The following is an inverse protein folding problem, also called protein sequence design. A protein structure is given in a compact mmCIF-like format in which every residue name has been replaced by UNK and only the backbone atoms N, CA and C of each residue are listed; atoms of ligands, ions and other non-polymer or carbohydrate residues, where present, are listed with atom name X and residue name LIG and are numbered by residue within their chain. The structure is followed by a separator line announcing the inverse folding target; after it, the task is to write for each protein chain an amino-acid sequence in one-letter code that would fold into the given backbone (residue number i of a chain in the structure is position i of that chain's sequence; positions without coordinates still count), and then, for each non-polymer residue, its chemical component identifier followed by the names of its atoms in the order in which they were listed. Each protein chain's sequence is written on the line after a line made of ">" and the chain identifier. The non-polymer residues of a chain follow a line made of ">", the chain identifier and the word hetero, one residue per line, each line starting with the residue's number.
data_IF_743852271763
#
_entry.id   IF_743852271763
#
_cell.length_a   1.000
_cell.length_b   1.000
_cell.length_c   1.000
_cell.angle_alpha   90.00
_cell.angle_beta   90.00
_cell.angle_gamma   90.00
#
_symmetry.space_group_name_H-M   'P 1'
#
loop_
_entity.id
_entity.type
_entity.pdbx_description
1 polymer ?
#
# COMPACT_ATOMS: atom_id res chain seq x y z
N UNK A 1 12.18 34.90 9.42
CA UNK A 1 10.41 34.84 9.25
C UNK A 1 9.91 33.91 8.52
N UNK A 2 8.80 33.33 9.48
CA UNK A 2 8.32 32.14 8.33
C UNK A 2 7.08 32.43 7.45
N UNK A 3 7.13 32.29 6.22
CA UNK A 3 6.66 33.28 5.24
C UNK A 3 5.23 32.19 5.06
N UNK A 4 3.92 32.59 4.37
CA UNK A 4 2.66 31.90 4.14
C UNK A 4 2.69 30.80 3.61
N UNK A 5 4.10 30.66 2.91
CA UNK A 5 4.29 29.51 2.13
C UNK A 5 4.52 28.02 2.63
N UNK A 6 5.23 28.24 3.72
CA UNK A 6 5.56 27.83 4.53
C UNK A 6 4.53 25.88 4.87
N UNK A 7 3.17 27.09 5.01
CA UNK A 7 1.82 26.38 5.73
C UNK A 7 0.89 26.28 4.44
N UNK A 8 1.63 26.41 2.93
CA UNK A 8 0.36 26.26 1.86
C UNK A 8 0.21 24.83 1.37
N UNK A 9 -0.78 24.39 1.26
CA UNK A 9 -1.20 22.96 0.83
C UNK A 9 -1.49 22.01 1.70
N UNK A 10 -2.14 22.38 2.86
CA UNK A 10 -1.73 21.56 3.89
C UNK A 10 -2.38 20.36 3.65
N UNK A 11 -2.07 18.92 3.74
CA UNK A 11 -2.25 17.94 3.19
C UNK A 11 -3.62 17.07 4.27
N UNK A 12 -4.66 16.83 3.71
CA UNK A 12 -5.36 15.53 4.17
C UNK A 12 -5.11 14.73 5.02
N UNK A 13 -5.31 14.66 6.08
CA UNK A 13 -4.83 13.54 7.59
C UNK A 13 -5.63 12.45 6.98
N UNK A 14 -4.95 11.20 7.00
CA UNK A 14 -5.53 9.87 7.07
C UNK A 14 -4.94 9.05 7.86
N UNK A 15 -5.55 8.57 8.86
CA UNK A 15 -4.79 7.61 9.82
C UNK A 15 -5.17 5.91 9.47
N UNK A 16 -5.72 5.87 8.48
CA UNK A 16 -5.99 4.50 8.40
C UNK A 16 -4.76 4.08 6.64
N UNK A 17 -3.95 4.82 6.65
CA UNK A 17 -3.04 4.65 5.43
C UNK A 17 -1.61 4.26 6.20
N UNK A 18 -1.06 2.91 5.55
CA UNK A 18 -0.28 2.44 5.71
C UNK A 18 0.60 1.17 5.86
N UNK A 19 1.13 0.76 5.61
CA UNK A 19 1.51 -1.00 5.73
C UNK A 19 2.64 -1.20 7.21
N UNK A 20 3.04 0.00 7.45
CA UNK A 20 3.83 -0.21 9.16
C UNK A 20 2.68 -0.01 10.38
N UNK A 21 3.50 0.29 11.26
CA UNK A 21 2.66 0.99 13.03
C UNK A 21 3.41 1.63 13.14
N UNK A 22 2.54 2.25 14.63
CA UNK A 22 2.84 3.04 15.17
C UNK A 22 3.58 2.36 16.90
N UNK A 23 4.70 2.25 17.16
CA UNK A 23 5.13 2.04 18.53
C UNK A 23 6.07 3.01 19.21
N UNK A 24 5.87 3.13 20.26
CA UNK A 24 6.76 4.32 21.03
C UNK A 24 7.99 3.63 21.19
N UNK A 25 8.94 4.95 20.73
CA UNK A 25 10.72 4.82 20.97
C UNK A 25 11.03 6.13 21.21
N UNK A 26 11.67 5.85 22.63
CA UNK A 26 12.45 6.97 23.24
C UNK A 26 11.80 8.08 24.04
N UNK A 27 10.45 7.21 24.66
CA UNK A 27 9.11 8.21 25.10
C UNK A 27 8.24 8.72 23.76
N UNK A 28 8.63 8.48 22.77
CA UNK A 28 8.23 9.07 21.45
C UNK A 28 6.89 7.94 20.40
N UNK A 29 5.71 8.65 20.52
CA UNK A 29 5.39 8.27 19.13
C UNK A 29 6.01 8.12 17.90
N UNK A 30 6.23 6.97 17.30
CA UNK A 30 7.09 6.72 15.93
C UNK A 30 6.28 5.61 15.12
N UNK A 31 5.73 6.32 14.45
CA UNK A 31 5.55 5.41 12.59
C UNK A 31 6.78 4.79 12.38
N UNK A 32 6.70 3.10 12.57
CA UNK A 32 7.93 2.37 11.72
C UNK A 32 7.55 1.54 10.88
N UNK A 33 7.95 1.38 9.66
CA UNK A 33 7.88 0.42 8.73
C UNK A 33 9.32 -0.23 7.82
N UNK A 34 9.31 -1.27 7.63
CA UNK A 34 10.34 -2.13 7.21
C UNK A 34 10.61 -3.31 8.16
N UNK A 35 11.41 -4.08 7.84
CA UNK A 35 12.37 -4.84 8.63
C UNK A 35 13.06 -4.95 10.02
N UNK A 36 12.30 -5.12 10.67
CA UNK A 36 13.37 -4.63 12.53
C UNK A 36 14.72 -5.01 12.34
N UNK A 37 15.02 -6.22 11.64
CA UNK A 37 16.34 -7.14 11.31
C UNK A 37 17.26 -6.12 10.14
N UNK A 38 16.54 -5.11 9.83
CA UNK A 38 17.53 -3.98 8.98
C UNK A 38 18.59 -3.37 9.53
N UNK A 39 19.98 -3.68 9.09
CA UNK A 39 20.96 -3.11 9.77
C UNK A 39 21.12 -1.58 9.17
N UNK A 40 19.90 -1.23 8.43
CA UNK A 40 19.97 0.52 7.62
C UNK A 40 18.93 0.81 8.23
N UNK A 41 19.02 2.40 9.24
CA UNK A 41 18.07 2.66 9.17
C UNK A 41 17.90 4.30 8.22
N UNK A 42 16.41 4.81 8.61
CA UNK A 42 16.37 6.02 7.86
C UNK A 42 15.59 6.70 9.16
N UNK A 43 15.97 7.79 9.34
CA UNK A 43 14.95 8.72 10.07
C UNK A 43 14.20 9.72 9.51
N UNK A 44 12.97 9.73 9.02
CA UNK A 44 12.36 10.64 8.61
C UNK A 44 11.59 11.73 9.33
N UNK A 45 12.29 12.77 9.90
CA UNK A 45 11.94 14.11 10.04
C UNK A 45 10.58 14.71 9.34
N UNK A 46 9.43 15.24 10.15
CA UNK A 46 8.16 15.91 9.24
C UNK A 46 8.68 17.19 9.17
N UNK A 47 7.38 18.02 8.56
CA UNK A 47 7.46 19.09 8.41
C UNK A 47 6.45 19.78 9.25
N UNK A 48 5.90 20.93 9.40
CA UNK A 48 5.08 21.32 10.54
C UNK A 48 3.86 20.48 11.05
N UNK A 49 3.70 19.79 9.82
CA UNK A 49 1.90 19.02 9.81
C UNK A 49 2.10 17.26 10.17
N UNK A 50 1.14 16.76 10.47
CA UNK A 50 1.09 16.02 11.28
C UNK A 50 2.23 14.48 10.51
N UNK A 51 2.92 13.92 11.35
CA UNK A 51 3.43 12.82 11.25
C UNK A 51 2.68 11.71 9.88
N UNK A 52 1.32 11.89 10.13
CA UNK A 52 0.43 10.65 9.55
C UNK A 52 0.86 11.00 8.03
N UNK A 53 0.97 12.01 7.65
CA UNK A 53 1.12 12.55 6.08
C UNK A 53 2.39 11.72 5.57
N UNK A 54 3.52 10.99 6.47
CA UNK A 54 4.63 10.58 6.06
C UNK A 54 4.53 8.98 5.86
N UNK A 55 3.24 8.64 6.53
CA UNK A 55 3.16 6.81 6.23
C UNK A 55 3.56 6.15 5.34
N UNK A 56 2.45 6.90 3.63
CA UNK A 56 3.07 6.20 2.62
C UNK A 56 4.73 6.46 2.05
N UNK A 57 5.01 7.45 2.41
CA UNK A 57 6.95 8.22 1.90
C UNK A 57 7.51 6.73 3.11
N UNK A 58 7.39 6.97 3.75
CA UNK A 58 8.00 5.55 5.15
C UNK A 58 8.02 4.34 4.36
N UNK A 59 6.57 3.94 4.36
CA UNK A 59 6.53 2.40 3.54
C UNK A 59 7.76 2.25 1.86
N UNK A 60 7.15 3.59 1.69
CA UNK A 60 8.14 3.37 0.24
C UNK A 60 9.58 3.20 0.15
N UNK A 61 9.97 4.02 1.44
CA UNK A 61 12.02 4.11 1.96
C UNK A 61 11.77 2.37 2.44
N UNK A 62 10.77 1.94 3.15
CA UNK A 62 10.81 0.68 3.89
C UNK A 62 10.81 -0.63 2.78
N UNK A 63 10.39 0.09 1.43
CA UNK A 63 10.15 -1.06 0.46
C UNK A 63 11.62 -1.17 -0.55
N UNK A 64 12.48 -0.08 -0.25
CA UNK A 64 13.68 -0.19 -0.45
C UNK A 64 15.01 -0.70 0.32
N UNK A 65 14.88 -1.41 1.29
CA UNK A 65 15.35 -2.21 2.07
C UNK A 65 15.37 -1.61 3.54
N UNK A 66 15.15 -0.37 3.83
CA UNK A 66 15.77 0.30 5.00
C UNK A 66 14.98 -0.15 6.26
N UNK A 67 14.81 0.34 7.45
CA UNK A 67 13.82 0.07 8.47
C UNK A 67 13.75 1.90 8.95
N UNK A 68 12.38 2.19 8.11
CA UNK A 68 12.14 3.59 8.78
C UNK A 68 11.54 4.09 10.02
N UNK A 69 11.59 5.05 10.51
CA UNK A 69 11.59 5.76 11.69
C UNK A 69 10.92 6.71 11.31
N UNK A 70 9.86 7.41 11.93
CA UNK A 70 8.80 8.82 11.95
C UNK A 70 8.42 9.18 12.95
N UNK A 71 9.75 9.27 13.62
CA UNK A 71 8.89 10.40 15.20
C UNK A 71 8.05 11.58 15.40
N UNK A 72 6.99 11.41 16.31
CA UNK A 72 6.41 12.46 16.22
C UNK A 72 6.75 13.60 17.35
N UNK A 73 7.86 14.54 16.70
CA UNK A 73 8.55 15.08 17.64
C UNK A 73 7.54 16.87 18.08
N UNK A 74 6.12 16.62 17.37
CA UNK A 74 5.24 17.46 17.35
C UNK A 74 4.39 17.08 18.41
N UNK A 75 4.76 16.28 19.31
CA UNK A 75 3.92 15.28 20.33
C UNK A 75 2.56 15.83 20.20
N UNK A 76 1.80 14.86 18.78
CA UNK A 76 0.56 15.17 18.67
C UNK A 76 -0.29 16.66 18.36
N UNK A 77 0.89 17.68 18.52
CA UNK A 77 0.24 18.65 17.93
C UNK A 77 0.80 19.41 16.71
N UNK A 78 -0.12 18.93 15.77
CA UNK A 78 0.77 19.53 14.42
C UNK A 78 0.31 21.04 14.28
N UNK A 79 0.78 21.91 13.41
CA UNK A 79 0.72 23.33 12.98
C UNK A 79 -0.70 23.07 12.39
N UNK A 80 -2.00 23.78 12.58
CA UNK A 80 -3.46 24.03 11.88
C UNK A 80 -3.64 25.75 11.20
N UNK A 81 -3.29 25.41 10.01
CA UNK A 81 -3.33 26.80 9.84
C UNK A 81 -4.70 27.79 9.77
N UNK A 82 -5.70 26.59 9.93
CA UNK A 82 -7.15 27.47 10.32
C UNK A 82 -7.14 27.80 11.48
N UNK A 83 -6.41 27.53 12.40
CA UNK A 83 -6.61 28.31 14.11
C UNK A 83 -5.78 29.24 13.79
N UNK A 84 -6.56 30.38 13.82
CA UNK A 84 -6.17 32.20 13.71
C UNK A 84 -5.61 32.57 15.01
N UNK A 85 -5.90 31.83 16.24
CA UNK A 85 -5.35 32.25 17.52
C UNK A 85 -4.16 31.60 17.68
N UNK A 86 -3.69 30.78 17.08
CA UNK A 86 -2.30 29.87 17.30
C UNK A 86 -1.42 30.15 15.87
N UNK A 87 -1.19 31.24 15.26
CA UNK A 87 -0.57 31.75 13.92
C UNK A 87 0.74 31.01 14.19
N UNK A 88 1.20 30.03 13.34
CA UNK A 88 2.87 30.01 12.57
C UNK A 88 3.81 30.34 13.62
N UNK A 89 4.19 31.71 13.95
CA UNK A 89 5.42 32.11 14.70
C UNK A 89 4.99 31.76 15.84
N UNK A 90 3.58 31.74 16.74
CA UNK A 90 3.33 31.39 17.71
C UNK A 90 3.40 29.90 18.39
N UNK A 91 3.24 28.96 17.00
CA UNK A 91 3.73 27.58 17.58
C UNK A 91 4.54 27.16 17.47
N UNK A 92 5.19 27.71 17.10
CA UNK A 92 6.74 27.53 16.58
C UNK A 92 7.57 27.68 17.96
N UNK A 93 7.11 28.63 19.10
CA UNK A 93 7.62 29.08 19.86
C UNK A 93 7.60 27.91 20.97
N UNK A 94 6.57 26.72 20.80
CA UNK A 94 6.35 25.64 21.53
C UNK A 94 7.16 24.58 21.27
N UNK A 95 7.22 24.53 19.53
CA UNK A 95 7.55 23.30 18.91
C UNK A 95 8.66 23.75 18.14
N UNK A 96 10.35 24.85 19.07
CA UNK A 96 11.30 24.72 18.14
C UNK A 96 11.93 23.45 18.14
N UNK A 97 12.87 24.16 16.56
CA UNK A 97 13.82 22.46 16.54
C UNK A 97 14.69 22.16 17.64
N UNK A 98 14.86 23.05 18.45
CA UNK A 98 15.86 22.83 19.43
C UNK A 98 15.66 21.23 19.75
N UNK A 99 14.11 21.08 20.83
CA UNK A 99 14.11 19.89 21.20
C UNK A 99 13.77 18.82 20.32
N UNK A 100 13.66 18.93 19.49
CA UNK A 100 13.58 17.86 18.19
C UNK A 100 14.73 17.41 17.91
N UNK A 101 15.51 17.99 17.73
CA UNK A 101 17.21 17.58 18.02
C UNK A 101 17.64 16.57 19.34
N UNK A 102 17.22 17.22 20.16
CA UNK A 102 17.66 16.77 21.33
C UNK A 102 16.66 15.47 21.88
N UNK A 103 15.99 15.82 21.15
CA UNK A 103 14.58 14.11 21.56
C UNK A 103 14.60 13.31 20.22
N UNK A 104 15.84 13.85 19.12
CA UNK A 104 16.16 12.51 18.10
C UNK A 104 17.37 11.73 18.24
N UNK A 105 17.96 12.43 19.05
CA UNK A 105 19.17 11.51 20.20
C UNK A 105 19.22 10.04 20.57
N UNK A 106 18.03 10.19 21.51
CA UNK A 106 17.62 8.62 22.11
C UNK A 106 17.15 8.23 21.48
N UNK A 107 16.49 8.55 20.53
CA UNK A 107 15.60 7.62 18.90
C UNK A 107 16.85 6.81 18.16
N UNK A 108 17.83 7.81 18.12
CA UNK A 108 19.13 6.98 17.30
C UNK A 108 19.47 6.84 18.30
N UNK A 109 19.86 6.47 19.59
CA UNK A 109 20.56 5.34 20.33
C UNK A 109 19.90 4.23 20.48
N UNK A 110 18.43 4.39 20.55
CA UNK A 110 17.84 3.19 20.47
C UNK A 110 17.49 1.96 19.29
N UNK A 111 17.76 2.62 18.16
CA UNK A 111 18.18 2.12 16.89
C UNK A 111 19.56 1.35 17.18
N UNK A 112 20.66 2.17 17.61
CA UNK A 112 22.02 1.08 17.55
C UNK A 112 21.52 0.63 18.63
N UNK A 113 21.12 0.46 19.76
CA UNK A 113 21.20 -0.55 20.60
C UNK A 113 19.86 -2.07 19.82
N UNK A 114 18.91 -1.62 18.93
CA UNK A 114 18.43 -2.50 17.87
C UNK A 114 19.42 -3.30 17.39
N UNK A 115 20.56 -2.73 16.66
CA UNK A 115 22.02 -3.31 15.94
C UNK A 115 21.67 -2.76 14.82
N UNK A 116 21.12 -1.48 14.76
CA UNK A 116 21.43 -0.69 13.68
C UNK A 116 22.78 -0.29 13.24
N UNK A 117 22.91 -0.73 12.08
CA UNK A 117 24.72 -0.07 12.08
C UNK A 117 25.01 0.94 11.42
N UNK A 118 24.18 1.87 10.24
CA UNK A 118 23.94 2.73 9.61
C UNK A 118 22.43 3.72 9.78
N UNK A 119 22.61 4.80 10.12
CA UNK A 119 21.26 5.65 10.29
C UNK A 119 21.36 7.02 9.03
N UNK A 120 20.78 6.86 8.09
CA UNK A 120 20.18 7.76 7.60
C UNK A 120 19.52 8.71 8.24
N UNK A 121 19.13 10.29 7.52
CA UNK A 121 18.20 11.25 8.23
C UNK A 121 17.34 11.95 7.18
N UNK A 122 16.24 12.11 6.96
CA UNK A 122 15.34 12.45 5.76
C UNK A 122 14.72 14.12 6.47
N UNK A 123 14.78 15.49 6.49
CA UNK A 123 14.21 16.48 6.79
C UNK A 123 13.83 17.34 6.45
N UNK A 124 11.92 17.32 6.03
CA UNK A 124 10.85 18.06 5.21
C UNK A 124 10.86 19.41 6.03
N UNK A 125 11.02 20.40 5.12
CA UNK A 125 10.64 21.84 5.95
C UNK A 125 11.24 22.14 7.25
N UNK A 126 10.56 22.45 8.06
CA UNK A 126 10.84 22.37 9.49
C UNK A 126 11.96 21.52 10.30
N UNK A 127 11.90 19.93 9.39
CA UNK A 127 12.74 18.70 9.79
C UNK A 127 13.63 18.88 9.17
N UNK A 128 14.10 19.98 7.76
CA UNK A 128 15.49 19.96 7.47
C UNK A 128 16.17 20.52 8.61
N UNK A 129 16.01 21.55 9.38
CA UNK A 129 16.59 22.46 10.54
C UNK A 129 17.14 21.10 11.16
N UNK A 130 16.37 20.29 12.15
CA UNK A 130 16.62 19.10 12.66
C UNK A 130 17.71 18.40 11.97
N UNK A 131 17.70 17.73 10.73
CA UNK A 131 18.30 17.33 10.39
C UNK A 131 19.33 17.43 10.12
N UNK A 132 19.63 18.95 9.64
CA UNK A 132 20.95 19.54 9.32
C UNK A 132 21.49 19.56 10.73
N UNK A 133 21.10 19.82 11.89
CA UNK A 133 21.89 20.20 13.13
C UNK A 133 22.51 18.88 13.61
N UNK A 134 21.27 17.43 13.50
CA UNK A 134 22.11 16.30 13.81
C UNK A 134 22.93 16.10 12.46
N UNK A 135 23.54 16.75 11.71
CA UNK A 135 24.47 16.24 10.93
C UNK A 135 25.84 16.72 10.77
N UNK A 136 26.08 17.88 11.98
CA UNK A 136 27.08 18.40 12.43
C UNK A 136 28.18 17.59 13.58
N UNK A 137 27.45 16.73 13.96
CA UNK A 137 27.24 15.29 14.88
C UNK A 137 27.67 14.01 13.77
N UNK A 138 28.46 12.99 14.45
CA UNK A 138 28.19 11.61 13.69
C UNK A 138 27.08 11.34 14.53
N UNK A 139 25.97 11.60 14.46
CA UNK A 139 24.67 10.75 15.17
C UNK A 139 24.21 9.94 13.85
N UNK A 140 24.19 9.97 12.66
CA UNK A 140 23.65 9.84 11.41
C UNK A 140 25.30 9.75 10.61
N UNK A 141 24.53 8.97 9.49
CA UNK A 141 25.71 8.71 8.39
C UNK A 141 25.45 9.32 7.66
N UNK A 142 24.40 9.83 7.11
CA UNK A 142 24.31 11.32 5.94
C UNK A 142 22.52 11.72 5.65
N UNK A 143 22.74 12.69 5.37
CA UNK A 143 21.38 13.77 6.09
C UNK A 143 20.77 13.67 4.39
N UNK A 144 19.84 14.34 4.00
CA UNK A 144 19.13 14.65 3.30
C UNK A 144 17.79 15.64 3.69
N UNK A 145 17.87 17.17 3.24
CA UNK A 145 16.91 18.18 2.83
C UNK A 145 16.14 18.47 2.08
N UNK A 146 15.11 18.03 2.19
CA UNK A 146 13.83 18.49 1.33
C UNK A 146 13.18 19.71 1.36
N UNK A 147 12.72 20.34 0.72
CA UNK A 147 12.87 22.22 0.48
C UNK A 147 12.49 22.82 1.90
N UNK A 148 13.86 22.69 2.83
CA UNK A 148 14.01 23.27 3.65
C UNK A 148 13.50 24.39 4.27
N UNK A 149 13.64 24.73 5.85
CA UNK A 149 13.29 25.80 6.34
C UNK A 149 14.09 26.36 7.53
N UNK A 150 14.20 27.34 7.87
CA UNK A 150 15.28 28.00 9.25
C UNK A 150 16.85 27.29 8.68
N UNK A 151 16.93 27.05 7.98
CA UNK A 151 18.28 26.44 7.37
C UNK A 151 19.34 28.06 7.29
N UNK A 152 20.69 27.94 7.83
CA UNK A 152 21.07 28.94 7.58
C UNK A 152 22.58 28.46 7.14
N UNK A 153 23.39 29.47 6.44
CA UNK A 153 24.44 29.08 5.46
C UNK A 153 25.74 28.64 6.42
N UNK A 154 25.94 28.82 7.69
CA UNK A 154 26.87 28.25 8.70
C UNK A 154 26.24 27.14 9.49
N UNK A 155 25.01 26.87 9.08
CA UNK A 155 24.62 25.34 9.34
C UNK A 155 25.23 24.07 8.43
N UNK A 156 25.34 24.63 7.06
CA UNK A 156 25.99 23.62 6.20
C UNK A 156 27.06 24.05 6.28
N UNK A 157 27.81 25.01 6.41
CA UNK A 157 29.06 24.91 6.54
C UNK A 157 29.76 23.95 7.78
N UNK A 158 28.58 24.11 8.80
CA UNK A 158 29.15 23.58 10.49
C UNK A 158 28.69 21.92 9.72
N UNK A 159 27.85 21.23 8.67
CA UNK A 159 27.93 19.75 8.95
C UNK A 159 29.09 18.89 8.76
N UNK A 160 29.25 17.78 8.95
CA UNK A 160 30.59 16.87 9.38
C UNK A 160 30.25 15.64 8.51
N UNK A 161 29.33 15.59 8.06
CA UNK A 161 28.22 14.13 7.37
C UNK A 161 28.04 14.49 5.62
N UNK A 162 28.24 13.54 5.13
CA UNK A 162 27.46 13.80 3.69
C UNK A 162 26.28 14.37 3.41
N UNK A 163 25.71 15.39 3.29
CA UNK A 163 24.06 16.02 2.53
C UNK A 163 23.89 16.06 1.37
N UNK A 164 22.94 16.13 1.21
CA UNK A 164 21.90 16.60 -0.20
C UNK A 164 20.83 17.81 0.46
N UNK A 165 20.94 18.38 -0.34
CA UNK A 165 19.51 19.49 -0.57
C UNK A 165 19.02 19.45 -1.94
N UNK A 166 18.00 19.06 -1.65
CA UNK A 166 16.63 19.49 -2.55
C UNK A 166 16.33 20.90 -2.45
N UNK A 167 15.90 21.83 -3.10
CA UNK A 167 15.26 22.92 -3.43
C UNK A 167 14.31 22.68 -4.36
N UNK A 168 13.04 23.98 -4.69
CA UNK A 168 12.07 24.40 -5.20
C UNK A 168 12.56 25.27 -5.66
N UNK A 169 12.46 25.94 -7.36
CA UNK A 169 12.77 27.25 -7.84
C UNK A 169 11.60 27.94 -7.08
N UNK A 170 10.35 27.16 -7.19
CA UNK A 170 9.59 28.96 -6.23
C UNK A 170 9.47 28.93 -5.02
N UNK A 171 10.73 28.90 -4.12
CA UNK A 171 10.37 28.47 -2.68
C UNK A 171 10.80 29.94 -2.29
N UNK A 172 10.36 30.78 -1.10
CA UNK A 172 10.71 31.92 -0.53
C UNK A 172 11.45 31.71 1.33
N UNK A 173 11.41 30.54 1.51
CA UNK A 173 11.49 30.00 2.72
C UNK A 173 13.06 29.74 2.42
N UNK A 174 13.03 29.19 1.20
CA UNK A 174 14.59 28.46 1.15
C UNK A 174 14.90 29.20 -0.47
N UNK A 175 14.75 29.92 -1.32
CA UNK A 175 15.27 30.51 -2.13
C UNK A 175 16.24 29.90 -3.28
N UNK A 176 15.98 30.00 -4.25
CA UNK A 176 16.83 29.63 -5.14
C UNK A 176 18.80 30.22 -4.95
N UNK A 177 18.52 31.47 -4.60
CA UNK A 177 20.15 32.35 -4.66
C UNK A 177 20.34 31.58 -3.00
N UNK A 178 19.52 31.32 -1.76
CA UNK A 178 19.99 30.55 -0.86
C UNK A 178 20.60 28.82 -1.03
N UNK A 179 19.81 28.26 -1.84
CA UNK A 179 20.23 27.41 -2.10
C UNK A 179 21.31 26.91 -3.00
N UNK A 180 21.61 27.84 -3.75
CA UNK A 180 22.89 27.99 -4.47
C UNK A 180 24.54 27.96 -3.71
N UNK A 181 23.86 29.02 -2.47
CA UNK A 181 24.97 29.31 -1.67
C UNK A 181 25.42 28.29 -0.27
N UNK A 182 24.18 27.33 -0.30
CA UNK A 182 24.44 26.37 -0.07
C UNK A 182 25.59 24.99 -0.85
N UNK A 183 25.25 24.77 -1.83
CA UNK A 183 26.09 24.31 -2.69
C UNK A 183 27.60 24.93 -3.09
N UNK A 184 27.88 26.29 -3.23
CA UNK A 184 28.92 26.84 -3.03
C UNK A 184 29.49 26.56 -1.58
N UNK A 185 28.85 26.87 -0.55
CA UNK A 185 29.80 26.28 0.94
C UNK A 185 30.15 24.22 0.69
N UNK A 186 29.14 23.70 0.71
CA UNK A 186 29.40 22.26 0.51
C UNK A 186 30.76 21.81 -0.52
N UNK A 187 30.54 23.01 -1.93
CA UNK A 187 31.72 22.35 -2.84
C UNK A 187 33.34 23.30 -2.24
N UNK A 188 32.79 23.81 -1.47
CA UNK A 188 33.86 24.19 -0.46
C UNK A 188 34.89 23.82 0.46
N UNK A 189 33.58 22.39 0.31
CA UNK A 189 34.55 21.68 1.64
C UNK A 189 34.49 19.75 1.16
N UNK A 190 35.72 20.17 0.78
CA UNK A 190 35.93 18.69 -0.04
C UNK A 190 35.85 17.37 0.93
N UNK A 191 36.17 17.40 2.45
CA UNK A 191 36.12 16.28 3.22
C UNK A 191 34.96 15.79 3.62
N UNK A 192 33.55 16.64 2.82
CA UNK A 192 32.51 16.33 3.07
C UNK A 192 31.15 15.92 1.90
N UNK A 193 30.71 15.05 1.46
CA UNK A 193 30.05 15.04 0.23
C UNK A 193 28.60 15.43 0.01
N UNK A 194 28.51 16.77 -0.70
CA UNK A 194 27.56 17.53 -1.06
C UNK A 194 27.00 17.16 -2.61
N UNK A 195 25.60 17.02 -2.05
CA UNK A 195 24.88 17.25 -3.41
C UNK A 195 23.56 18.52 -3.26
N UNK A 196 23.33 19.28 -4.37
CA UNK A 196 22.24 19.88 -4.28
C UNK A 196 21.79 20.06 -5.68
N UNK A 197 20.31 20.13 -5.45
CA UNK A 197 19.74 20.53 -6.46
C UNK A 197 18.18 21.62 -6.29
N UNK A 198 18.00 22.22 -7.44
CA UNK A 198 16.65 22.65 -7.38
C UNK A 198 15.64 22.01 -8.37
N UNK A 199 15.14 22.04 -8.25
CA UNK A 199 13.90 21.40 -9.04
C UNK A 199 13.09 22.48 -9.62
N UNK A 200 13.08 22.31 -10.81
CA UNK A 200 12.18 23.63 -12.00
C UNK A 200 10.14 23.26 -11.19
N UNK A 201 10.35 24.41 -11.35
CA UNK A 201 8.16 24.65 -11.61
C UNK A 201 7.93 24.36 -10.28
N UNK A 202 8.55 23.64 -9.14
CA UNK A 202 7.61 23.10 -7.97
C UNK A 202 7.91 24.36 -7.18
N UNK A 203 7.08 24.11 -5.96
CA UNK A 203 6.62 24.93 -4.62
C UNK A 203 7.47 24.54 -3.47
N UNK A 204 7.30 25.28 -2.51
CA UNK A 204 7.84 24.22 -0.96
C UNK A 204 7.03 23.59 -0.36
N UNK A 205 7.10 22.69 -0.36
CA UNK A 205 6.59 21.33 0.00
C UNK A 205 6.37 19.88 -0.46
N UNK A 206 6.94 20.26 -1.99
CA UNK A 206 6.40 19.57 -3.59
C UNK A 206 6.44 18.03 -3.09
N UNK A 207 7.73 17.70 -1.96
CA UNK A 207 7.90 16.32 -2.31
C UNK A 207 6.92 15.28 -1.66
N UNK A 208 5.87 16.22 -0.14
CA UNK A 208 4.81 15.21 0.56
C UNK A 208 3.67 16.27 0.37
N UNK A 209 3.71 17.35 0.05
CA UNK A 209 2.49 18.19 -0.06
C UNK A 209 1.56 18.00 -1.09
N UNK A 210 2.09 17.26 -2.30
CA UNK A 210 1.38 17.26 -3.75
C UNK A 210 -0.10 16.71 -3.93
N UNK A 211 -0.74 16.82 -4.74
CA UNK A 211 -2.32 15.79 -5.43
C UNK A 211 -1.78 15.25 -5.45
N UNK A 212 -2.52 13.65 -5.52
CA UNK A 212 -1.87 12.63 -6.40
C UNK A 212 -2.98 12.52 -7.76
N UNK A 213 -3.18 13.85 -7.81
CA UNK A 213 -4.55 13.84 -9.15
C UNK A 213 -3.63 14.40 -10.09
N UNK A 214 -2.29 15.00 -9.82
CA UNK A 214 -1.38 15.94 -10.59
C UNK A 214 -0.33 15.20 -10.88
N UNK A 215 -0.54 14.64 -12.13
CA UNK A 215 0.59 13.66 -12.38
C UNK A 215 2.12 14.25 -12.54
N UNK A 216 2.11 15.89 -13.12
CA UNK A 216 3.22 16.74 -12.68
C UNK A 216 3.69 16.52 -11.78
N UNK A 217 3.30 16.71 -10.42
CA UNK A 217 3.43 17.22 -9.08
C UNK A 217 3.85 15.68 -8.81
N UNK A 218 2.72 14.58 -9.02
CA UNK A 218 4.04 13.20 -8.41
C UNK A 218 5.23 12.65 -9.20
N UNK A 219 4.98 13.47 -10.33
CA UNK A 219 6.22 12.97 -10.72
C UNK A 219 7.49 13.58 -9.98
N UNK A 220 7.62 14.76 -9.59
CA UNK A 220 8.34 15.70 -9.36
C UNK A 220 8.82 15.36 -7.56
N UNK A 221 7.55 14.72 -6.85
CA UNK A 221 8.14 14.34 -5.93
C UNK A 221 8.58 12.99 -6.46
N UNK A 222 8.31 12.11 -6.84
CA UNK A 222 8.81 10.83 -7.03
C UNK A 222 10.66 11.11 -7.77
N UNK A 223 10.56 11.84 -8.20
CA UNK A 223 12.00 12.17 -8.15
C UNK A 223 13.08 12.62 -7.10
N UNK A 224 12.23 13.66 -6.59
CA UNK A 224 13.36 13.91 -5.45
C UNK A 224 13.06 12.75 -3.95
N UNK A 225 11.91 11.75 -3.87
CA UNK A 225 12.37 10.96 -3.20
C UNK A 225 12.93 9.66 -3.52
N UNK A 226 13.52 9.21 -5.08
CA UNK A 226 14.84 9.00 -5.89
C UNK A 226 15.95 9.54 -5.63
N UNK A 227 16.09 10.60 -5.71
CA UNK A 227 17.41 11.37 -5.47
C UNK A 227 17.49 11.06 -3.66
N UNK A 228 17.06 11.04 -2.95
CA UNK A 228 16.91 11.07 -1.86
C UNK A 228 17.59 9.58 -1.28
N UNK A 229 16.66 8.36 -1.76
CA UNK A 229 16.96 7.14 -1.80
C UNK A 229 18.57 7.11 -2.17
N UNK A 230 18.75 7.37 -3.23
CA UNK A 230 20.37 7.27 -4.45
C UNK A 230 20.98 7.92 -3.29
N UNK A 231 21.09 9.13 -2.62
CA UNK A 231 22.37 9.84 -1.83
C UNK A 231 22.21 8.78 -0.14
N UNK A 232 20.77 8.17 -0.25
CA UNK A 232 21.79 7.26 1.51
C UNK A 232 22.45 6.18 0.80
N UNK A 233 21.92 5.42 -0.53
CA UNK A 233 22.48 4.49 -1.11
C UNK A 233 24.24 4.59 -1.05
N UNK A 234 24.25 5.81 -1.87
CA UNK A 234 25.59 6.20 -2.07
C UNK A 234 26.36 6.65 -0.58
N UNK A 235 25.71 7.00 -0.11
CA UNK A 235 26.33 7.59 1.47
C UNK A 235 26.75 6.23 2.31
N UNK A 236 26.11 4.95 2.13
CA UNK A 236 26.23 3.99 3.17
C UNK A 236 27.64 2.90 2.27
N UNK A 237 28.07 3.27 1.13
CA UNK A 237 28.62 2.18 0.12
C UNK A 237 27.58 1.40 -0.05
N UNK A 238 26.13 1.40 0.06
CA UNK A 238 25.19 0.23 -0.35
C UNK A 238 25.66 -0.17 -2.02
N UNK A 239 26.34 -1.33 -2.19
CA UNK A 239 26.30 -2.09 -3.55
C UNK A 239 24.40 -2.23 -3.37
N UNK A 240 24.01 -1.49 -5.00
CA UNK A 240 22.85 -1.51 -5.30
C UNK A 240 23.21 -2.56 -6.35
N UNK A 241 23.21 -3.79 -5.98
CA UNK A 241 22.94 -4.71 -6.59
C UNK A 241 21.33 -4.72 -7.27
N UNK A 242 21.03 -3.77 -8.80
CA UNK A 242 20.13 -3.46 -9.05
C UNK A 242 19.24 -4.29 -8.78
N UNK A 243 18.00 -3.27 -8.52
CA UNK A 243 16.56 -4.29 -7.52
C UNK A 243 16.15 -4.29 -8.93
N UNK A 244 16.71 -5.69 -9.07
CA UNK A 244 15.57 -6.58 -10.18
C UNK A 244 14.65 -7.10 -8.71
N UNK A 245 13.14 -6.79 -9.45
CA UNK A 245 11.83 -7.05 -8.42
C UNK A 245 12.23 -8.09 -7.52
N UNK A 246 11.94 -8.33 -6.59
CA UNK A 246 12.32 -8.98 -5.12
C UNK A 246 13.00 -10.35 -5.74
N UNK A 247 13.58 -10.85 -5.50
CA UNK A 247 13.61 -12.50 -5.74
C UNK A 247 13.68 -12.58 -4.68
N UNK A 248 12.20 -13.28 -3.71
CA UNK A 248 12.22 -13.99 -2.56
C UNK A 248 12.87 -15.25 -3.36
N UNK A 249 13.36 -16.07 -2.37
CA UNK A 249 13.62 -17.64 -2.86
C UNK A 249 12.41 -18.06 -3.46
N UNK A 250 12.58 -18.12 -4.91
CA UNK A 250 11.57 -18.19 -5.86
C UNK A 250 10.72 -19.53 -5.02
N UNK A 251 9.80 -19.32 -4.27
CA UNK A 251 8.99 -20.52 -3.74
C UNK A 251 8.21 -21.21 -5.26
N UNK A 252 8.46 -22.46 -5.07
CA UNK A 252 7.70 -23.08 -6.18
C UNK A 252 6.64 -22.99 -6.22
N UNK A 253 5.75 -22.63 -7.25
CA UNK A 253 4.33 -22.11 -7.66
C UNK A 253 3.64 -23.07 -7.03
N UNK A 254 4.17 -24.94 -6.85
CA UNK A 254 3.49 -25.39 -5.92
C UNK A 254 3.16 -25.09 -4.74
N UNK A 255 3.88 -25.14 -3.98
CA UNK A 255 4.10 -24.29 -2.16
C UNK A 255 2.59 -23.05 -2.28
N UNK A 256 3.51 -22.11 -3.55
CA UNK A 256 2.07 -21.08 -3.61
C UNK A 256 0.70 -21.46 -3.21
N UNK A 257 0.68 -22.35 -4.60
CA UNK A 257 -0.80 -22.87 -4.70
C UNK A 257 -0.91 -24.19 -3.00
N UNK A 258 -0.24 -24.33 -3.08
CA UNK A 258 -0.60 -25.61 -1.71
C UNK A 258 -0.96 -24.21 -0.54
N UNK A 259 -0.21 -23.25 -0.38
CA UNK A 259 -0.51 -21.98 0.55
C UNK A 259 -1.84 -21.40 0.69
N UNK A 260 -1.85 -20.58 -0.71
CA UNK A 260 -3.45 -19.94 -0.93
C UNK A 260 -4.41 -21.33 -1.01
N UNK A 261 -3.92 -22.23 -1.44
CA UNK A 261 -4.93 -23.27 -1.61
C UNK A 261 -5.98 -23.81 -0.15
N UNK A 262 -5.31 -23.05 0.73
CA UNK A 262 -5.64 -23.61 2.60
C UNK A 262 -6.03 -22.15 3.11
N UNK A 263 -6.43 -21.24 2.03
CA UNK A 263 -6.20 -19.69 2.65
C UNK A 263 -7.80 -19.99 2.51
N UNK A 264 -8.91 -19.10 3.53
CA UNK A 264 -10.23 -18.21 3.54
C UNK A 264 -10.57 -17.92 2.29
N UNK A 265 -11.83 -18.08 1.82
CA UNK A 265 -11.83 -17.33 0.40
C UNK A 265 -12.24 -15.80 0.58
N UNK A 266 -12.60 -15.64 1.49
CA UNK A 266 -12.40 -14.00 1.83
C UNK A 266 -10.95 -13.11 1.58
N UNK A 267 -9.78 -14.12 2.52
CA UNK A 267 -8.64 -13.74 1.69
C UNK A 267 -8.31 -13.89 0.62
N UNK A 268 -8.72 -14.86 0.11
CA UNK A 268 -8.31 -15.11 -1.32
C UNK A 268 -8.65 -13.92 -2.38
N UNK A 269 -9.98 -13.63 -2.24
CA UNK A 269 -10.28 -12.15 -3.21
C UNK A 269 -9.34 -11.34 -2.72
N UNK A 270 -9.00 -10.60 -1.32
CA UNK A 270 -7.90 -9.81 -1.05
C UNK A 270 -6.77 -10.18 -1.69
N UNK A 271 -6.09 -11.26 -1.88
CA UNK A 271 -5.04 -12.01 -2.06
C UNK A 271 -4.91 -11.44 -3.83
N UNK A 272 -6.17 -11.60 -4.57
CA UNK A 272 -5.55 -11.12 -5.80
C UNK A 272 -5.28 -9.71 -6.20
N UNK A 273 -4.92 -8.76 -5.40
CA UNK A 273 -4.35 -7.47 -5.58
C UNK A 273 -2.75 -7.41 -4.98
N UNK A 274 -2.41 -8.69 -4.77
CA UNK A 274 -0.76 -8.65 -4.37
C UNK A 274 0.32 -8.45 -5.12
N UNK A 275 0.07 -9.57 -6.37
CA UNK A 275 0.92 -9.73 -7.48
C UNK A 275 -0.59 -9.93 -9.06
N UNK A 276 0.17 -9.71 -9.90
CA UNK A 276 -0.22 -10.22 -11.31
C UNK A 276 -0.44 -11.83 -11.39
N UNK A 277 0.89 -12.45 -10.90
CA UNK A 277 1.03 -13.53 -10.73
C UNK A 277 0.08 -14.69 -9.84
N UNK A 278 -0.08 -13.90 -8.71
CA UNK A 278 -1.21 -14.48 -7.74
C UNK A 278 -2.81 -14.06 -8.01
N UNK A 279 -3.36 -12.82 -8.68
CA UNK A 279 -4.09 -12.93 -9.17
C UNK A 279 -4.80 -13.34 -10.16
N UNK A 280 -3.64 -13.98 -11.70
CA UNK A 280 -3.63 -15.33 -12.64
C UNK A 280 -3.61 -16.62 -11.82
N UNK A 281 -3.32 -16.98 -10.71
CA UNK A 281 -3.07 -18.18 -9.73
C UNK A 281 -4.75 -18.47 -9.12
N UNK A 282 -5.32 -17.67 -8.67
CA UNK A 282 -6.60 -17.45 -7.61
C UNK A 282 -7.77 -17.06 -8.66
N UNK A 283 -7.59 -16.20 -10.03
CA UNK A 283 -8.27 -16.69 -10.65
C UNK A 283 -8.51 -17.74 -11.86
N UNK A 284 -7.71 -18.36 -11.96
CA UNK A 284 -7.49 -19.48 -12.88
C UNK A 284 -9.15 -20.69 -12.14
N UNK A 285 -9.40 -21.08 -12.98
CA UNK A 285 -10.88 -21.51 -13.05
C UNK A 285 -10.34 -23.11 -12.29
N UNK A 286 -9.43 -23.59 -12.76
CA UNK A 286 -8.78 -24.64 -11.93
C UNK A 286 -7.85 -24.29 -10.38
N UNK A 287 -7.78 -23.35 -9.78
CA UNK A 287 -7.56 -23.07 -8.55
C UNK A 287 -8.37 -23.92 -7.70
N UNK A 288 -7.71 -24.74 -7.40
CA UNK A 288 -8.81 -25.84 -6.11
C UNK A 288 -8.35 -25.03 -5.12
N UNK A 289 -9.24 -25.20 -4.05
CA UNK A 289 -9.23 -25.14 -2.44
C UNK A 289 -8.45 -26.33 -2.05
N UNK A 290 -7.45 -26.49 -0.86
CA UNK A 290 -7.34 -27.80 -0.90
C UNK A 290 -8.01 -28.11 0.48
N UNK A 291 -8.66 -29.13 0.53
CA UNK A 291 -10.10 -29.78 0.98
C UNK A 291 -9.67 -30.07 2.54
N UNK A 292 -8.76 -29.50 2.95
CA UNK A 292 -7.92 -30.03 4.31
C UNK A 292 -8.68 -28.94 5.40
N UNK A 293 -9.00 -27.98 5.10
CA UNK A 293 -9.86 -27.36 6.51
C UNK A 293 -11.17 -27.69 6.15
N UNK A 294 -12.05 -27.70 7.53
CA UNK A 294 -13.60 -28.08 7.61
C UNK A 294 -14.74 -27.51 6.97
N UNK A 295 -15.39 -28.32 5.83
CA UNK A 295 -16.03 -28.66 4.88
C UNK A 295 -17.21 -27.68 5.52
N UNK A 296 -16.79 -26.08 5.24
CA UNK A 296 -18.34 -25.14 5.44
C UNK A 296 -19.27 -26.13 4.04
N UNK A 297 -20.45 -26.19 4.72
CA UNK A 297 -21.86 -26.60 4.07
C UNK A 297 -22.11 -25.23 3.11
N UNK A 298 -22.29 -25.97 2.25
CA UNK A 298 -23.30 -24.21 1.07
C UNK A 298 -24.52 -24.87 1.05
N UNK A 299 -25.39 -23.81 1.69
CA UNK A 299 -26.69 -24.25 1.66
C UNK A 299 -27.50 -22.99 0.44
N UNK A 300 -28.51 -23.55 -0.20
CA UNK A 300 -29.13 -23.14 -1.26
C UNK A 300 -30.44 -23.11 -0.49
N UNK A 301 -30.85 -21.88 -0.28
CA UNK A 301 -32.51 -21.62 0.21
C UNK A 301 -33.14 -20.97 -1.08
N UNK A 302 -34.41 -21.70 -0.92
CA UNK A 302 -35.64 -21.01 -2.00
C UNK A 302 -36.03 -19.84 -1.37
N UNK A 303 -35.98 -18.62 -2.09
CA UNK A 303 -37.14 -18.20 -1.33
C UNK A 303 -38.49 -17.99 -2.06
N UNK A 304 -39.35 -18.43 -1.24
CA UNK A 304 -40.89 -18.34 -1.51
C UNK A 304 -41.79 -17.13 -1.52
N UNK A 305 -40.85 -16.29 -1.11
CA UNK A 305 -41.65 -14.72 -1.36
C UNK A 305 -40.95 -14.25 -2.39
N UNK A 306 -40.09 -14.10 -2.99
CA UNK A 306 -39.53 -13.71 -4.48
C UNK A 306 -39.06 -14.99 -5.12
N UNK A 307 -39.30 -14.51 -6.50
CA UNK A 307 -38.53 -15.45 -7.55
C UNK A 307 -36.63 -15.59 -7.60
N UNK A 308 -36.29 -15.75 -6.33
CA UNK A 308 -34.24 -15.76 -5.92
C UNK A 308 -34.54 -16.74 -4.90
N UNK A 309 -33.48 -17.16 -5.16
CA UNK A 309 -32.64 -17.58 -4.10
C UNK A 309 -31.17 -17.07 -3.23
N UNK A 310 -31.42 -17.37 -1.91
CA UNK A 310 -30.20 -17.03 -1.09
C UNK A 310 -29.35 -18.17 -0.82
N UNK A 311 -27.89 -17.42 -1.23
CA UNK A 311 -26.95 -18.73 -1.15
C UNK A 311 -26.31 -18.40 -0.15
N UNK A 312 -25.96 -19.72 0.72
CA UNK A 312 -25.39 -18.84 2.66
C UNK A 312 -24.55 -19.88 2.48
N UNK A 313 -23.02 -19.75 2.87
CA UNK A 313 -22.04 -20.47 3.77
C UNK A 313 -22.50 -21.02 4.89
N UNK A 314 -22.26 -21.83 5.39
CA UNK A 314 -22.47 -22.33 6.58
C UNK A 314 -21.38 -23.26 7.14
N UNK A 315 -20.83 -22.09 7.92
CA UNK A 315 -19.43 -22.35 8.69
C UNK A 315 -19.60 -23.37 9.92
N UNK A 316 -18.85 -24.38 9.95
CA UNK A 316 -19.54 -25.74 11.19
C UNK A 316 -18.37 -24.93 12.47
N UNK A 317 -18.16 -23.77 12.57
CA UNK A 317 -17.04 -23.85 13.79
C UNK A 317 -17.11 -23.52 14.89
N UNK A 318 -18.86 -23.53 15.42
CA UNK A 318 -19.65 -23.17 16.87
C UNK A 318 -20.81 -23.95 16.09
N UNK A 319 -21.86 -24.18 17.38
CA UNK A 319 -22.87 -24.95 16.99
C UNK A 319 -24.03 -23.81 16.51
N UNK A 320 -23.45 -22.65 16.53
CA UNK A 320 -24.15 -21.24 15.75
C UNK A 320 -24.21 -21.54 14.16
N UNK A 321 -25.39 -21.68 13.38
CA UNK A 321 -25.16 -21.46 12.35
C UNK A 321 -24.89 -19.92 12.12
N UNK A 322 -23.69 -19.56 10.95
CA UNK A 322 -23.92 -18.45 10.56
C UNK A 322 -23.79 -18.30 9.57
N UNK A 323 -25.12 -17.51 8.79
CA UNK A 323 -25.44 -17.83 7.44
C UNK A 323 -24.89 -16.57 6.36
N UNK A 324 -23.64 -16.53 6.01
CA UNK A 324 -23.08 -15.52 5.12
C UNK A 324 -23.69 -15.58 4.30
N UNK A 325 -24.51 -14.52 3.40
CA UNK A 325 -25.30 -14.07 2.28
C UNK A 325 -24.10 -14.31 1.36
N UNK A 326 -23.97 -15.09 0.04
CA UNK A 326 -23.03 -15.27 -1.24
C UNK A 326 -23.39 -14.54 -2.34
N UNK A 327 -22.54 -13.07 -2.95
CA UNK A 327 -22.97 -12.18 -3.83
C UNK A 327 -23.53 -13.24 -5.03
N UNK A 328 -24.87 -12.82 -6.04
CA UNK A 328 -24.75 -13.12 -7.04
C UNK A 328 -24.14 -13.81 -7.92
N UNK A 329 -24.26 -14.28 -9.30
CA UNK A 329 -23.17 -13.83 -10.54
C UNK A 329 -23.42 -12.70 -11.29
N UNK A 330 -22.45 -11.49 -11.53
CA UNK A 330 -22.69 -10.81 -11.78
C UNK A 330 -23.38 -10.31 -13.63
N UNK A 331 -23.03 -11.54 -14.15
CA UNK A 331 -23.32 -11.88 -15.88
C UNK A 331 -24.89 -12.39 -15.75
N UNK A 332 -26.01 -12.03 -14.21
CA UNK A 332 -27.51 -12.55 -14.41
C UNK A 332 -27.68 -10.83 -14.23
N UNK A 333 -26.93 -10.04 -14.05
CA UNK A 333 -27.54 -8.29 -14.00
C UNK A 333 -27.48 -7.45 -15.09
N UNK A 334 -27.07 -8.13 -16.07
CA UNK A 334 -26.83 -7.34 -17.60
C UNK A 334 -27.97 -7.60 -18.80
N UNK A 335 -29.41 -7.23 -18.05
CA UNK A 335 -30.04 -7.86 -18.66
C UNK A 335 -31.71 -7.46 -18.05
N UNK A 336 -32.98 -6.60 -19.06
CA UNK A 336 -33.89 -6.44 -18.53
C UNK A 336 -34.74 -7.54 -18.77
N UNK A 337 -34.50 -9.04 -17.84
CA UNK A 337 -35.02 -10.14 -18.28
C UNK A 337 -36.00 -10.06 -16.76
N UNK A 338 -36.89 -10.85 -16.94
CA UNK A 338 -38.18 -10.66 -16.40
C UNK A 338 -37.63 -11.70 -14.95
N UNK A 339 -37.20 -11.19 -14.02
CA UNK A 339 -37.73 -12.34 -12.77
C UNK A 339 -37.02 -13.35 -12.50
N UNK A 340 -35.75 -13.85 -13.07
CA UNK A 340 -35.80 -15.16 -13.58
C UNK A 340 -35.72 -16.53 -12.35
N UNK A 341 -36.26 -17.52 -12.79
CA UNK A 341 -36.38 -18.21 -11.56
C UNK A 341 -34.80 -19.65 -12.00
N UNK A 342 -33.69 -19.60 -11.49
CA UNK A 342 -32.38 -19.87 -10.75
C UNK A 342 -32.61 -21.10 -10.68
N UNK A 343 -32.02 -22.04 -11.15
CA UNK A 343 -31.78 -24.05 -10.46
C UNK A 343 -30.59 -23.87 -10.24
N UNK A 344 -30.15 -25.04 -9.26
CA UNK A 344 -28.41 -25.74 -9.14
C UNK A 344 -28.99 -27.07 -10.23
N UNK A 345 -28.22 -27.46 -11.08
CA UNK A 345 -28.04 -28.61 -11.86
C UNK A 345 -26.74 -29.19 -11.45
N UNK A 346 -26.06 -28.93 -10.41
CA UNK A 346 -24.54 -29.53 -9.43
C UNK A 346 -23.63 -29.17 -9.42
N UNK A 347 -22.44 -29.92 -8.49
CA UNK A 347 -21.76 -29.19 -8.25
C UNK A 347 -20.72 -30.77 -7.84
N UNK A 348 -19.60 -29.45 -8.02
CA UNK A 348 -18.19 -30.67 -8.09
C UNK A 348 -17.24 -29.56 -7.20
N UNK A 349 -16.47 -29.98 -6.40
CA UNK A 349 -15.07 -29.60 -5.98
C UNK A 349 -15.16 -28.02 -6.00
N UNK A 350 -16.41 -27.56 -5.37
CA UNK A 350 -17.08 -26.13 -5.08
C UNK A 350 -17.17 -25.11 -6.25
N UNK A 351 -17.37 -25.66 -7.54
CA UNK A 351 -18.01 -25.12 -8.44
C UNK A 351 -19.39 -25.59 -8.58
N UNK A 352 -20.66 -24.84 -9.08
CA UNK A 352 -21.90 -25.15 -9.34
C UNK A 352 -22.35 -25.05 -10.69
N UNK A 353 -23.12 -25.58 -11.27
CA UNK A 353 -23.70 -26.07 -12.59
C UNK A 353 -25.03 -25.02 -12.04
N UNK A 354 -24.96 -23.68 -12.59
CA UNK A 354 -26.86 -23.20 -12.48
C UNK A 354 -27.13 -23.47 -13.96
N UNK A 355 -28.32 -23.20 -14.11
CA UNK A 355 -29.56 -23.11 -14.70
C UNK A 355 -30.20 -21.73 -14.61
N UNK A 356 -29.97 -20.48 -15.16
CA UNK A 356 -30.89 -19.42 -15.50
C UNK A 356 -31.50 -18.83 -16.93
N UNK A 357 -32.92 -18.84 -16.44
CA UNK A 357 -33.67 -19.20 -17.93
C UNK A 357 -33.86 -20.78 -18.42
N UNK A 358 -32.87 -19.83 -19.67
CA UNK A 358 -32.51 -20.99 -20.53
C UNK A 358 -31.04 -21.00 -20.87
N UNK A 359 -30.39 -20.62 -20.07
CA UNK A 359 -28.64 -20.92 -20.10
C UNK A 359 -28.54 -21.29 -18.73
N UNK A 360 -27.30 -22.39 -19.18
CA UNK A 360 -26.39 -22.65 -18.22
C UNK A 360 -25.24 -22.10 -18.13
N UNK A 361 -24.84 -22.30 -16.62
CA UNK A 361 -23.14 -21.44 -16.30
C UNK A 361 -22.44 -22.15 -15.66
N UNK A 362 -21.23 -22.44 -15.59
CA UNK A 362 -20.27 -22.80 -14.32
C UNK A 362 -20.73 -21.64 -13.92
N UNK A 363 -20.42 -21.57 -12.28
CA UNK A 363 -20.36 -20.60 -11.26
C UNK A 363 -19.30 -21.26 -10.35
N UNK A 364 -18.20 -20.24 -9.65
CA UNK A 364 -18.08 -20.52 -8.45
C UNK A 364 -18.14 -19.24 -7.81
N UNK A 365 -18.94 -19.58 -6.70
CA UNK A 365 -19.26 -18.70 -5.54
C UNK A 365 -17.96 -17.90 -5.20
N UNK A 366 -16.72 -18.81 -4.49
CA UNK A 366 -15.47 -18.45 -3.98
C UNK A 366 -15.04 -16.68 -4.56
N UNK A 367 -14.60 -17.39 -5.90
CA UNK A 367 -13.85 -16.16 -6.90
C UNK A 367 -14.97 -15.37 -7.73
N UNK A 368 -16.17 -15.32 -7.78
CA UNK A 368 -17.46 -14.48 -8.13
C UNK A 368 -17.59 -15.08 -10.09
N UNK A 369 -16.49 -15.73 -10.03
CA UNK A 369 -16.48 -15.92 -11.27
C UNK A 369 -17.49 -17.07 -12.28
N UNK A 370 -18.44 -16.64 -13.11
CA UNK A 370 -19.32 -17.49 -13.58
C UNK A 370 -19.40 -16.66 -15.30
N UNK A 371 -19.22 -18.28 -15.70
CA UNK A 371 -19.11 -18.38 -17.22
C UNK A 371 -20.41 -18.84 -17.98
N UNK A 372 -20.83 -18.25 -19.03
CA UNK A 372 -22.52 -19.19 -19.86
C UNK A 372 -21.29 -20.11 -20.20
N UNK A 373 -21.77 -21.40 -20.13
CA UNK A 373 -21.46 -23.12 -20.89
C UNK A 373 -21.94 -23.33 -21.85
N UNK A 374 -23.05 -23.04 -21.85
CA UNK A 374 -24.57 -23.69 -22.87
C UNK A 374 -25.31 -22.55 -23.09
N UNK A 375 -26.13 -22.07 -24.16
CA UNK A 375 -27.18 -21.81 -24.65
C UNK A 375 -28.08 -22.57 -25.05
N UNK A 376 -29.59 -22.32 -24.45
CA UNK A 376 -30.35 -23.36 -24.22
C UNK A 376 -31.53 -22.74 -25.32
N UNK A 377 -31.73 -21.80 -25.42
CA UNK A 377 -32.57 -20.90 -26.25
C UNK A 377 -32.42 -21.66 -28.30
N UNK A 378 -31.27 -22.02 -28.41
CA UNK A 378 -31.46 -22.60 -29.68
C UNK A 378 -31.56 -24.28 -30.10
N UNK A 379 -32.30 -24.93 -28.72
CA UNK A 379 -33.04 -25.98 -28.33
C UNK A 379 -34.11 -26.55 -28.09
N UNK A 380 -34.37 -25.03 -28.05
CA UNK A 380 -35.79 -25.11 -27.46
C UNK A 380 -37.36 -24.89 -28.77
N UNK A 381 -36.74 -23.90 -29.59
CA UNK A 381 -37.10 -23.73 -30.11
C UNK A 381 -37.78 -25.14 -31.27
N UNK A 382 -36.57 -25.89 -31.53
CA UNK A 382 -36.76 -27.28 -32.20
C UNK A 382 -38.09 -28.17 -31.78
N UNK A 383 -38.56 -28.33 -30.46
CA UNK A 383 -39.05 -29.06 -29.43
C UNK A 383 -39.41 -28.87 -28.34
N UNK A 384 -41.21 -28.68 -28.34
CA UNK A 384 -41.33 -28.38 -26.55
C UNK A 384 -41.89 -28.75 -25.31
N UNK A 385 -41.48 -30.59 -25.54
CA UNK A 385 -41.26 -31.16 -24.62
C UNK A 385 -40.28 -32.11 -24.24
N UNK A 386 -39.33 -31.47 -23.52
CA UNK A 386 -38.26 -32.15 -23.15
C UNK A 386 -38.06 -31.49 -21.76
N UNK A 387 -37.20 -32.64 -20.55
CA UNK A 387 -36.99 -32.49 -19.83
C UNK A 387 -35.50 -32.73 -19.79
N UNK A 388 -34.74 -31.56 -19.32
CA UNK A 388 -33.17 -31.83 -19.47
C UNK A 388 -32.86 -32.29 -17.86
N UNK A 389 -31.98 -33.23 -17.84
CA UNK A 389 -31.65 -33.50 -16.61
C UNK A 389 -29.83 -32.97 -16.69
N UNK A 390 -29.45 -32.28 -15.85
CA UNK A 390 -28.00 -32.48 -16.17
C UNK A 390 -27.12 -32.26 -14.59
N UNK A 391 -25.73 -32.51 -15.44
CA UNK A 391 -25.02 -32.77 -13.69
C UNK A 391 -23.62 -32.22 -14.06
N UNK A 392 -22.71 -32.09 -12.74
CA UNK A 392 -21.76 -31.89 -13.04
C UNK A 392 -20.27 -32.42 -12.54
N UNK A 393 -19.29 -33.15 -12.82
CA UNK A 393 -18.36 -34.14 -13.06
C UNK A 393 -17.21 -33.61 -13.12
N UNK A 394 -15.88 -34.00 -12.66
CA UNK A 394 -14.48 -33.53 -12.81
C UNK A 394 -14.12 -35.01 -13.33
N UNK A 395 -13.44 -35.03 -14.33
CA UNK A 395 -12.58 -35.66 -15.29
C UNK A 395 -11.24 -35.77 -15.42
N UNK A 396 -10.65 -36.94 -14.42
CA UNK A 396 -9.41 -36.78 -13.76
C UNK A 396 -8.35 -37.27 -14.94
N UNK A 397 -8.72 -37.78 -16.06
CA UNK A 397 -8.31 -38.15 -17.07
C UNK A 397 -8.07 -37.26 -17.83
N UNK A 398 -8.97 -36.39 -18.03
CA UNK A 398 -8.41 -34.91 -19.19
C UNK A 398 -8.64 -33.55 -18.02
N UNK A 399 -8.20 -34.21 -17.09
CA UNK A 399 -8.23 -32.98 -16.07
C UNK A 399 -9.02 -31.47 -16.21
N UNK A 400 -10.31 -31.75 -16.17
CA UNK A 400 -11.28 -31.25 -16.70
C UNK A 400 -12.58 -31.44 -15.82
N UNK A 401 -13.41 -29.79 -16.11
CA UNK A 401 -14.80 -30.21 -15.73
C UNK A 401 -15.51 -30.13 -16.91
N UNK A 402 -16.69 -31.51 -16.64
CA UNK A 402 -17.86 -31.75 -17.92
C UNK A 402 -19.12 -31.46 -17.31
N UNK A 403 -20.41 -30.71 -17.53
CA UNK A 403 -21.48 -31.14 -17.56
C UNK A 403 -22.08 -31.96 -18.53
N UNK A 404 -22.67 -32.94 -17.68
CA UNK A 404 -23.43 -33.70 -18.82
C UNK A 404 -25.28 -33.53 -18.81
N UNK A 405 -25.53 -33.50 -20.16
CA UNK A 405 -27.11 -32.93 -20.19
C UNK A 405 -27.61 -34.24 -21.03
N UNK A 406 -28.68 -34.63 -20.24
CA UNK A 406 -29.79 -35.51 -20.78
C UNK A 406 -30.79 -34.84 -21.12
N UNK A 407 -31.38 -35.13 -22.46
CA UNK A 407 -32.57 -34.37 -22.71
C UNK A 407 -33.62 -35.47 -22.67
N UNK A 408 -34.70 -35.58 -22.11
CA UNK A 408 -35.84 -37.04 -21.84
C UNK A 408 -37.42 -35.97 -22.41
N UNK A 409 -37.35 -37.00 -23.49
CA UNK A 409 -38.75 -37.12 -24.18
C UNK A 409 -40.02 -36.77 -22.82
N UNK A 410 -40.76 -35.76 -22.69
CA UNK A 410 -42.37 -35.87 -21.80
C UNK A 410 -42.95 -36.56 -22.92
N UNK A 411 -43.95 -37.77 -22.72
CA UNK A 411 -44.37 -38.00 -23.58
C UNK A 411 -45.84 -37.78 -23.30
#
# INVERSE_FOLDING_TARGET
>A
MSGPQCCSNAPALNSSCGEGHVEELACLKCYVSGSPDSNLAILLVSDVFASQIYRKLADKVAAAGFYVVVPDFLYGDPYAPENAERPLPVWIKDHGTDKAVEDAKPVIEALKLKGVSSIGAAGFCWGAKVVVELAKYPFIQAGVLLHPSFVSLEDIQAVKVPISVLGAEIDRMSPPELVKKFDEALNAKPEVDGFVKIFPGVEHGWTVRYKDEDAGAVKSAGEAHKDMLDWFVKANNIKIEAISEPQFPSIPEEIILHILSNLPVSSLIRFKCVSKSWCSLISNPKFNLSTTQKRSKLIVVPDFHAPSFSINLINNDDDEVSAMEIPKPEAISQGNLPRSKMRIRGSCNGLLLVNVHEDLFMWNPSTRSCNRVFSHFLLIRKHPIFQIVSGLCYDSSTDDYKALMAIRGVI
#
